data_IF_301456406591
#
_entry.id   IF_301456406591
#
_cell.length_a   1.000
_cell.length_b   1.000
_cell.length_c   1.000
_cell.angle_alpha   90.00
_cell.angle_beta   90.00
_cell.angle_gamma   90.00
#
_symmetry.space_group_name_H-M   'P 1'
#
loop_
_entity.id
_entity.type
_entity.pdbx_description
1 polymer ?
#
# COMPACT_ATOMS: atom_id res chain seq x y z
N UNK A 1 -17.01 -15.58 14.96
CA UNK A 1 -17.45 -15.46 16.42
C UNK A 1 -17.56 -14.44 17.29
N UNK A 2 -16.23 -14.25 17.50
CA UNK A 2 -15.22 -13.29 18.16
C UNK A 2 -16.28 -11.73 18.07
N UNK A 3 -16.06 -11.76 16.43
CA UNK A 3 -16.33 -10.20 16.15
C UNK A 3 -18.09 -9.77 16.18
N UNK A 4 -19.02 -10.69 16.80
CA UNK A 4 -20.35 -10.33 16.84
C UNK A 4 -20.38 -9.95 18.61
N UNK A 5 -19.63 -10.88 19.17
CA UNK A 5 -19.48 -10.37 20.34
C UNK A 5 -18.84 -9.29 21.08
N UNK A 6 -17.89 -9.01 20.35
CA UNK A 6 -16.93 -7.63 20.52
C UNK A 6 -17.71 -6.55 19.98
N UNK A 7 -18.72 -6.13 18.74
CA UNK A 7 -19.67 -5.21 17.98
C UNK A 7 -20.86 -5.56 19.34
N UNK A 8 -21.44 -6.63 19.87
CA UNK A 8 -22.61 -6.32 21.00
C UNK A 8 -21.63 -5.84 22.31
N UNK A 9 -20.89 -6.01 22.47
CA UNK A 9 -20.21 -5.80 23.76
C UNK A 9 -19.85 -3.94 23.94
N UNK A 10 -19.25 -3.35 22.34
CA UNK A 10 -19.61 -2.04 22.51
C UNK A 10 -20.38 -1.32 22.62
N UNK A 11 -21.74 -2.03 21.56
CA UNK A 11 -23.09 -1.78 21.79
C UNK A 11 -23.98 -1.16 22.96
N UNK A 12 -23.39 -2.39 23.63
CA UNK A 12 -24.43 -1.76 25.52
C UNK A 12 -23.48 -0.91 26.02
N UNK A 13 -22.11 -0.81 26.12
CA UNK A 13 -21.64 0.44 26.38
C UNK A 13 -21.99 1.55 26.08
N UNK A 14 -22.86 1.76 25.21
CA UNK A 14 -23.77 3.23 24.43
C UNK A 14 -24.55 3.23 25.33
N UNK A 15 -24.89 4.89 25.85
CA UNK A 15 -26.36 5.30 26.67
C UNK A 15 -27.39 4.83 25.56
N UNK A 16 -28.48 4.56 26.36
CA UNK A 16 -29.62 4.84 25.24
C UNK A 16 -30.31 6.37 24.37
N UNK A 17 -29.81 7.07 24.87
CA UNK A 17 -29.84 8.27 24.40
C UNK A 17 -28.81 8.37 22.99
N UNK A 18 -28.09 7.91 22.96
CA UNK A 18 -27.02 8.22 21.67
C UNK A 18 -26.63 6.85 21.17
N UNK A 19 -27.75 5.97 21.03
CA UNK A 19 -27.64 4.50 20.23
C UNK A 19 -27.55 4.54 18.86
N UNK A 20 -28.49 5.20 18.68
CA UNK A 20 -28.46 5.59 17.18
C UNK A 20 -27.01 6.00 16.23
N UNK A 21 -26.92 6.89 17.23
CA UNK A 21 -25.41 7.80 16.98
C UNK A 21 -24.45 6.97 17.20
N UNK A 22 -24.29 6.23 17.96
CA UNK A 22 -23.18 5.28 18.02
C UNK A 22 -23.26 3.93 17.19
N UNK A 23 -24.46 3.39 17.13
CA UNK A 23 -25.02 2.53 15.92
C UNK A 23 -24.35 3.06 14.98
N UNK A 24 -24.53 4.34 14.01
CA UNK A 24 -23.90 5.14 13.10
C UNK A 24 -22.27 5.01 12.69
N UNK A 25 -22.08 5.36 13.87
CA UNK A 25 -20.46 5.69 14.42
C UNK A 25 -19.64 4.15 13.87
N UNK A 26 -20.33 2.82 14.40
CA UNK A 26 -19.89 1.53 14.15
C UNK A 26 -19.61 1.48 12.54
N UNK A 27 -20.89 1.63 12.21
CA UNK A 27 -21.18 1.36 11.08
C UNK A 27 -20.34 1.73 10.09
N UNK A 28 -19.80 3.03 10.24
CA UNK A 28 -18.83 3.79 9.49
C UNK A 28 -17.55 3.71 9.33
N UNK A 29 -17.05 2.90 10.65
CA UNK A 29 -15.92 2.51 10.85
C UNK A 29 -15.48 1.18 10.34
N UNK A 30 -16.52 0.37 10.70
CA UNK A 30 -16.56 -0.98 10.00
C UNK A 30 -16.68 -0.69 8.23
N UNK A 31 -17.39 0.28 7.92
CA UNK A 31 -17.26 0.65 6.04
C UNK A 31 -16.06 1.12 5.83
N UNK A 32 -15.68 1.58 6.23
CA UNK A 32 -14.31 2.68 6.13
C UNK A 32 -13.00 1.73 6.20
N UNK A 33 -12.75 0.67 7.56
CA UNK A 33 -11.82 0.13 7.39
C UNK A 33 -11.95 -0.98 6.02
N UNK A 34 -13.03 -1.61 6.11
CA UNK A 34 -13.42 -2.69 4.96
C UNK A 34 -12.83 -2.05 3.74
N UNK A 35 -13.73 -1.03 3.00
CA UNK A 35 -13.20 -0.29 2.22
C UNK A 35 -11.92 -0.41 1.83
N UNK A 36 -10.83 0.33 2.97
CA UNK A 36 -9.60 0.30 2.78
C UNK A 36 -8.48 -0.65 2.44
N UNK A 37 -9.18 -2.16 3.45
CA UNK A 37 -8.44 -3.24 3.34
C UNK A 37 -8.50 -3.91 2.12
N UNK A 38 -9.77 -3.85 1.46
CA UNK A 38 -9.89 -4.14 0.09
C UNK A 38 -9.05 -3.47 -0.48
N UNK A 39 -9.51 -2.24 -1.12
CA UNK A 39 -8.59 -1.62 -1.80
C UNK A 39 -6.85 -1.70 -1.57
N UNK A 40 -6.44 -1.45 -0.50
CA UNK A 40 -4.87 -2.10 -0.12
C UNK A 40 -4.64 -3.34 -0.39
N UNK A 41 -5.42 -4.54 -0.81
CA UNK A 41 -4.98 -5.54 -0.76
C UNK A 41 -4.87 -5.40 -2.88
N UNK A 42 -5.83 -5.12 -3.31
CA UNK A 42 -5.87 -4.60 -4.51
C UNK A 42 -4.94 -4.35 -5.18
N UNK A 43 -4.21 -2.91 -4.34
CA UNK A 43 -3.37 -2.30 -4.76
C UNK A 43 -2.14 -3.29 -4.83
N UNK A 44 -1.71 -3.68 -3.18
CA UNK A 44 -0.86 -4.61 -3.33
C UNK A 44 -0.76 -5.71 -4.08
N UNK A 45 -1.80 -6.11 -4.69
CA UNK A 45 -1.54 -7.18 -6.07
C UNK A 45 -1.19 -6.92 -7.20
N UNK A 46 -1.96 -5.78 -7.50
CA UNK A 46 -1.45 -5.02 -8.73
C UNK A 46 0.03 -4.88 -8.70
N UNK A 47 0.48 -3.85 -8.02
CA UNK A 47 1.89 -4.13 -7.57
C UNK A 47 2.97 -5.01 -7.61
N UNK A 48 2.38 -6.17 -7.32
CA UNK A 48 3.10 -7.83 -7.17
C UNK A 48 3.13 -8.03 -8.48
N UNK A 49 1.30 -8.19 -9.58
CA UNK A 49 1.89 -8.64 -11.29
C UNK A 49 2.48 -7.51 -11.71
N UNK A 50 2.28 -6.16 -11.78
CA UNK A 50 3.27 -5.16 -12.63
C UNK A 50 4.56 -5.68 -12.16
N UNK A 51 5.43 -5.38 -11.10
CA UNK A 51 6.08 -5.80 -10.84
C UNK A 51 6.99 -6.91 -11.79
N UNK A 52 6.25 -8.18 -11.45
CA UNK A 52 6.25 -9.56 -12.38
C UNK A 52 6.13 -9.35 -13.76
N UNK A 53 5.31 -8.60 -14.00
CA UNK A 53 5.71 -8.39 -15.64
C UNK A 53 6.73 -7.79 -15.91
N UNK A 54 6.89 -6.64 -15.45
CA UNK A 54 8.36 -5.65 -15.46
C UNK A 54 9.57 -6.24 -15.49
N UNK A 55 9.75 -6.99 -14.94
CA UNK A 55 10.68 -7.95 -14.52
C UNK A 55 10.97 -9.85 -15.51
N UNK A 56 9.69 -9.78 -15.81
CA UNK A 56 9.85 -10.74 -16.95
C UNK A 56 9.98 -10.21 -18.41
N UNK A 57 9.53 -8.60 -18.74
CA UNK A 57 10.22 -8.01 -19.58
C UNK A 57 11.88 -8.08 -19.85
N UNK A 58 11.92 -7.65 -18.70
CA UNK A 58 13.55 -7.59 -18.51
C UNK A 58 14.40 -8.44 -18.72
N UNK A 59 14.03 -9.45 -18.46
CA UNK A 59 14.59 -10.94 -18.64
C UNK A 59 14.60 -11.31 -20.23
N UNK A 60 13.30 -11.05 -21.13
CA UNK A 60 13.81 -10.39 -22.39
C UNK A 60 14.46 -10.42 -23.00
N UNK A 61 15.15 -9.24 -22.46
CA UNK A 61 16.37 -8.75 -23.08
C UNK A 61 17.52 -9.26 -21.70
N UNK A 62 17.58 -10.14 -21.21
CA UNK A 62 18.97 -10.79 -20.90
C UNK A 62 19.17 -10.28 -19.63
N UNK A 63 18.45 -9.72 -18.86
CA UNK A 63 18.96 -9.05 -17.29
C UNK A 63 19.16 -10.38 -16.47
N UNK A 64 18.65 -11.57 -16.70
CA UNK A 64 19.16 -12.72 -16.37
C UNK A 64 18.56 -12.72 -14.83
N UNK A 65 17.19 -12.04 -14.66
CA UNK A 65 16.74 -12.15 -13.12
C UNK A 65 16.28 -13.23 -12.97
N UNK A 66 16.48 -13.96 -11.92
CA UNK A 66 15.89 -15.13 -11.34
C UNK A 66 14.88 -14.69 -10.04
N UNK A 67 13.82 -16.14 -9.36
CA UNK A 67 12.91 -15.68 -8.30
C UNK A 67 12.12 -14.39 -8.80
N UNK A 68 12.08 -14.54 -10.63
CA UNK A 68 10.69 -13.49 -10.35
C UNK A 68 9.55 -13.14 -9.70
N UNK A 69 8.56 -14.25 -9.49
CA UNK A 69 7.83 -14.17 -8.67
C UNK A 69 7.80 -14.00 -7.19
N UNK A 70 8.81 -14.51 -6.85
CA UNK A 70 9.27 -13.70 -5.20
C UNK A 70 9.35 -12.58 -5.29
N UNK A 71 10.41 -12.20 -5.87
CA UNK A 71 10.80 -10.36 -5.88
C UNK A 71 9.07 -9.83 -6.12
N UNK A 72 8.20 -10.01 -7.07
CA UNK A 72 7.36 -9.46 -7.19
C UNK A 72 5.89 -9.75 -6.19
N UNK A 73 6.06 -10.80 -5.28
CA UNK A 73 5.39 -11.21 -4.61
C UNK A 73 5.47 -10.01 -3.18
N UNK A 74 7.19 -10.27 -2.68
CA UNK A 74 8.03 -8.96 -1.66
C UNK A 74 7.41 -7.65 -2.43
N UNK A 75 7.33 -7.12 -3.80
CA UNK A 75 7.02 -5.77 -3.65
C UNK A 75 5.61 -5.72 -3.50
N UNK A 76 4.86 -6.62 -4.22
CA UNK A 76 3.23 -6.58 -3.60
C UNK A 76 3.05 -6.36 -2.27
N UNK A 77 3.46 -7.24 -1.13
CA UNK A 77 3.45 -7.83 -0.06
C UNK A 77 3.90 -6.20 0.69
N UNK A 78 5.01 -5.86 0.69
CA UNK A 78 5.69 -4.53 1.15
C UNK A 78 4.56 -3.34 0.63
N UNK A 79 4.16 -3.58 -0.12
CA UNK A 79 3.16 -2.37 -0.74
C UNK A 79 1.58 -2.12 -0.12
N UNK A 80 1.43 -3.32 1.02
CA UNK A 80 0.91 -3.01 2.25
C UNK A 80 1.05 -1.56 2.64
N UNK A 81 2.33 -1.06 2.71
CA UNK A 81 2.77 -0.05 3.08
C UNK A 81 2.81 0.77 1.89
N UNK A 82 1.63 1.83 2.00
CA UNK A 82 1.97 2.78 0.78
C UNK A 82 3.09 3.44 0.47
N UNK A 83 3.24 3.16 -0.88
CA UNK A 83 4.87 3.73 -1.69
C UNK A 83 5.98 2.75 -1.14
N UNK A 84 5.86 1.71 -0.41
CA UNK A 84 7.03 1.13 0.03
C UNK A 84 7.69 -0.05 -0.81
N UNK A 85 6.37 -0.91 -1.55
CA UNK A 85 6.19 -2.05 -2.26
C UNK A 85 7.48 -1.94 -3.07
N UNK A 86 7.53 -0.58 -4.03
CA UNK A 86 8.49 -1.14 -5.44
C UNK A 86 10.23 -0.64 -4.60
N UNK A 87 10.52 -0.17 -3.61
CA UNK A 87 11.91 -0.49 -3.39
C UNK A 87 11.91 -1.83 -2.67
N UNK A 88 11.00 -2.73 -1.71
CA UNK A 88 11.40 -3.22 -1.23
C UNK A 88 11.49 -4.83 -2.40
N UNK A 89 10.89 -4.52 -3.46
CA UNK A 89 11.17 -5.80 -4.62
C UNK A 89 12.17 -5.11 -5.33
N UNK A 90 12.88 -3.98 -5.58
CA UNK A 90 14.05 -3.19 -6.26
C UNK A 90 15.30 -3.83 -5.79
N UNK A 91 15.17 -3.79 -4.48
CA UNK A 91 16.98 -4.04 -3.83
C UNK A 91 17.02 -5.60 -3.90
N UNK A 92 15.67 -6.81 -3.66
CA UNK A 92 16.83 -8.39 -4.71
C UNK A 92 16.50 -8.31 -5.52
N UNK A 93 15.70 -7.90 -6.48
CA UNK A 93 16.03 -7.80 -8.40
C UNK A 93 17.46 -7.30 -8.84
N UNK A 94 17.89 -6.52 -7.57
CA UNK A 94 19.59 -5.93 -7.99
C UNK A 94 20.70 -6.49 -7.74
N UNK A 95 20.03 -7.18 -6.70
CA UNK A 95 21.17 -8.25 -5.95
C UNK A 95 21.56 -9.53 -6.78
N UNK A 96 20.27 -10.10 -7.20
CA UNK A 96 19.97 -11.31 -8.31
C UNK A 96 20.75 -11.14 -9.35
N UNK A 97 20.35 -9.84 -9.79
CA UNK A 97 21.02 -9.85 -10.93
C UNK A 97 22.16 -9.42 -11.02
N UNK A 98 22.73 -8.63 -10.09
CA UNK A 98 24.36 -8.59 -9.91
C UNK A 98 24.95 -9.97 -9.88
N UNK A 99 24.32 -10.92 -8.99
CA UNK A 99 25.26 -12.23 -8.80
C UNK A 99 25.19 -12.88 -10.09
N UNK A 100 23.88 -13.12 -10.45
CA UNK A 100 23.94 -14.10 -12.05
C UNK A 100 24.69 -13.56 -12.96
N UNK A 101 25.18 -12.05 -13.24
CA UNK A 101 25.69 -11.60 -14.61
C UNK A 101 27.27 -11.41 -13.64
N UNK A 102 28.25 -11.55 -12.34
CA UNK A 102 29.08 -11.91 -12.10
C UNK A 102 29.83 -12.38 -12.91
N UNK A 103 30.77 -12.18 -14.15
CA UNK A 103 31.37 -12.90 -15.17
C UNK A 103 30.92 -13.34 -16.28
N UNK A 104 29.91 -12.58 -16.44
CA UNK A 104 29.51 -12.70 -17.67
C UNK A 104 29.02 -11.78 -18.75
N UNK A 105 30.69 -11.75 -19.55
CA UNK A 105 31.29 -10.47 -20.45
C UNK A 105 29.86 -9.66 -21.22
N UNK A 106 28.70 -11.03 -21.50
CA UNK A 106 27.24 -10.73 -22.74
C UNK A 106 26.84 -10.18 -21.90
N UNK A 107 26.29 -9.48 -20.09
CA UNK A 107 25.87 -9.13 -19.08
C UNK A 107 25.96 -7.20 -19.56
N UNK A 108 27.03 -7.27 -20.33
CA UNK A 108 27.75 -5.96 -20.18
C UNK A 108 27.77 -5.39 -21.56
N UNK A 109 26.88 -5.58 -22.55
CA UNK A 109 25.92 -5.47 -23.48
C UNK A 109 24.70 -5.57 -23.55
N UNK A 110 23.69 -5.30 -22.86
CA UNK A 110 22.71 -5.33 -22.67
C UNK A 110 21.63 -3.86 -23.20
N UNK A 111 21.13 -4.16 -24.34
CA UNK A 111 20.35 -3.39 -25.02
C UNK A 111 19.03 -2.69 -24.82
N UNK A 112 18.65 -2.07 -24.27
CA UNK A 112 17.36 -1.52 -23.76
C UNK A 112 16.38 -0.89 -25.35
N UNK A 113 17.32 0.07 -25.13
CA UNK A 113 16.73 0.92 -26.02
C UNK A 113 17.73 0.73 -27.86
N UNK A 114 18.07 -0.55 -27.62
CA UNK A 114 19.21 -0.91 -29.49
C UNK A 114 20.22 -0.44 -29.90
N UNK A 115 20.57 0.79 -29.62
CA UNK A 115 21.78 1.50 -29.63
C UNK A 115 22.46 2.00 -28.65
N UNK A 116 22.21 1.53 -27.07
CA UNK A 116 22.74 2.35 -26.09
C UNK A 116 23.41 1.19 -25.28
N UNK A 117 24.72 0.96 -25.25
CA UNK A 117 25.12 -0.74 -23.81
C UNK A 117 25.15 0.27 -22.98
N UNK A 118 24.17 -0.58 -22.14
CA UNK A 118 24.03 0.02 -20.73
C UNK A 118 24.74 -0.59 -20.17
N UNK A 119 26.24 -0.55 -19.61
CA UNK A 119 26.83 -1.37 -18.39
C UNK A 119 26.01 -1.45 -17.45
N UNK A 120 24.80 -1.04 -17.47
CA UNK A 120 23.85 -0.95 -15.95
C UNK A 120 22.51 -1.42 -16.29
N UNK A 121 22.26 -2.64 -16.03
CA UNK A 121 20.88 -3.49 -16.16
C UNK A 121 20.33 -3.27 -14.96
N UNK A 122 20.94 -2.56 -14.16
CA UNK A 122 20.38 -1.81 -12.97
C UNK A 122 20.13 -0.53 -13.00
N UNK A 123 20.18 -0.29 -13.70
CA UNK A 123 19.83 1.45 -14.39
C UNK A 123 18.73 0.68 -14.86
N UNK A 124 17.85 -0.33 -15.60
CA UNK A 124 17.17 -0.52 -16.45
C UNK A 124 15.99 -1.14 -15.58
N UNK A 125 16.39 -2.19 -14.08
CA UNK A 125 15.38 -2.23 -12.80
C UNK A 125 15.39 -0.76 -12.21
N UNK A 126 15.89 -0.40 -11.87
CA UNK A 126 15.45 0.74 -10.88
C UNK A 126 14.57 1.69 -11.98
N UNK A 127 14.47 1.79 -13.21
CA UNK A 127 13.61 2.58 -14.24
C UNK A 127 12.39 1.97 -14.20
N UNK A 128 12.58 0.68 -14.28
CA UNK A 128 10.94 -0.39 -14.03
C UNK A 128 10.18 0.02 -12.98
N UNK A 129 10.94 -0.35 -12.18
CA UNK A 129 10.40 -0.48 -10.64
C UNK A 129 9.87 1.47 -10.43
N UNK A 130 10.51 2.37 -11.01
CA UNK A 130 9.93 3.44 -10.77
C UNK A 130 8.98 3.88 -11.65
N UNK A 131 8.53 2.72 -13.20
CA UNK A 131 7.86 3.24 -13.84
C UNK A 131 6.03 2.95 -13.09
N UNK A 132 6.89 1.23 -12.43
CA UNK A 132 5.53 0.64 -11.50
C UNK A 132 5.06 1.22 -10.28
N UNK A 133 6.37 2.07 -9.56
CA UNK A 133 5.57 3.38 -8.48
C UNK A 133 4.63 4.36 -9.33
N UNK A 134 5.19 4.95 -10.33
CA UNK A 134 4.41 6.04 -10.63
C UNK A 134 2.72 5.80 -11.48
N UNK A 135 2.96 3.76 -11.53
CA UNK A 135 1.52 3.49 -11.87
C UNK A 135 0.71 3.84 -10.97
N UNK A 136 1.66 2.99 -9.98
CA UNK A 136 0.59 3.20 -8.57
C UNK A 136 0.26 3.97 -7.56
N UNK A 137 1.17 5.02 -7.93
CA UNK A 137 0.87 6.35 -7.36
C UNK A 137 -0.26 7.32 -8.08
N UNK A 138 -0.14 7.03 -9.20
CA UNK A 138 -1.03 7.87 -10.23
C UNK A 138 -2.65 7.30 -10.45
N UNK A 139 -2.13 6.20 -10.55
CA UNK A 139 -3.66 5.61 -10.58
C UNK A 139 -3.86 4.20 -10.56
N UNK A 140 -3.44 3.28 -9.92
CA UNK A 140 -3.50 2.41 -9.03
C UNK A 140 -3.99 2.85 -7.31
N UNK A 141 -3.43 3.16 -6.27
CA UNK A 141 -3.60 3.48 -5.40
C UNK A 141 -4.53 5.07 -5.34
N UNK A 142 -4.73 6.03 -6.38
CA UNK A 142 -6.44 6.87 -6.43
C UNK A 142 -7.56 6.08 -6.25
N UNK A 143 -7.13 5.06 -7.60
CA UNK A 143 -8.32 4.46 -7.69
C UNK A 143 -8.83 3.26 -7.35
N UNK A 144 -7.90 2.87 -6.42
CA UNK A 144 -8.41 1.62 -5.18
C UNK A 144 -8.49 1.99 -3.72
N UNK A 145 -7.49 2.43 -3.52
CA UNK A 145 -8.19 3.32 -1.91
C UNK A 145 -8.26 4.14 -1.96
N UNK A 146 -7.66 5.46 -2.73
CA UNK A 146 -8.13 7.30 -2.72
C UNK A 146 -9.48 7.47 -1.93
N UNK A 147 -10.14 7.00 -2.56
CA UNK A 147 -12.26 7.23 -2.07
C UNK A 147 -12.36 6.58 -0.91
N UNK A 148 -11.70 5.55 -0.20
CA UNK A 148 -11.93 4.98 0.60
C UNK A 148 -11.53 5.78 2.13
N UNK A 149 -10.90 6.93 2.39
CA UNK A 149 -10.50 7.65 3.64
C UNK A 149 -10.67 8.82 3.77
N UNK A 150 -10.62 9.48 2.11
CA UNK A 150 -10.86 10.93 2.33
C UNK A 150 -10.07 11.92 3.26
N UNK A 151 -8.47 11.39 3.28
CA UNK A 151 -7.48 11.96 4.15
C UNK A 151 -7.18 12.69 2.73
N UNK A 152 -6.69 13.98 3.08
CA UNK A 152 -5.43 14.97 2.58
C UNK A 152 -4.45 14.10 2.74
N UNK A 153 -3.52 13.94 1.32
CA UNK A 153 -2.48 12.85 1.01
C UNK A 153 -1.27 13.55 2.16
N UNK A 154 -1.04 14.65 2.45
CA UNK A 154 -0.34 14.97 3.72
C UNK A 154 -0.62 14.68 5.23
N UNK A 155 -1.52 14.51 4.97
CA UNK A 155 -2.15 13.81 6.41
C UNK A 155 -2.02 12.26 6.55
N UNK A 156 -1.85 11.69 5.08
CA UNK A 156 -1.45 10.30 5.35
C UNK A 156 -0.08 10.23 5.54
N UNK A 157 1.03 11.41 4.97
CA UNK A 157 2.16 11.06 5.21
C UNK A 157 2.74 11.42 6.77
N UNK A 158 2.22 12.31 7.08
CA UNK A 158 2.36 12.48 8.89
C UNK A 158 1.56 10.93 10.00
N UNK A 159 0.23 10.55 9.07
CA UNK A 159 0.12 9.69 9.69
C UNK A 159 0.87 8.05 9.90
N UNK A 160 1.63 8.26 8.77
CA UNK A 160 2.28 6.65 8.12
C UNK A 160 4.05 7.15 9.15
N UNK A 161 4.66 8.58 9.56
CA UNK A 161 5.62 8.88 10.02
C UNK A 161 5.34 9.01 11.40
N UNK A 162 4.42 8.84 11.88
CA UNK A 162 3.64 8.70 13.14
C UNK A 162 4.11 7.24 13.37
N UNK A 163 2.47 6.38 12.72
CA UNK A 163 2.87 5.27 13.26
C UNK A 163 4.31 4.28 12.74
N UNK A 164 5.17 5.20 11.74
CA UNK A 164 6.53 4.11 11.51
C UNK A 164 7.14 4.34 12.90
N UNK A 165 7.18 6.01 13.32
CA UNK A 165 8.01 5.96 14.37
C UNK A 165 7.68 5.13 16.24
N UNK A 166 6.21 4.60 16.24
CA UNK A 166 5.94 4.46 17.47
C UNK A 166 5.77 2.85 17.14
N UNK A 167 5.33 2.20 16.18
CA UNK A 167 5.85 0.71 16.28
C UNK A 167 6.33 0.14 15.45
N UNK A 168 7.15 1.27 14.37
CA UNK A 168 7.87 0.66 13.16
C UNK A 168 7.15 0.31 11.98
N UNK A 169 7.06 -0.68 11.16
CA UNK A 169 6.73 -1.15 10.00
C UNK A 169 5.12 -1.33 10.32
N UNK A 170 5.01 -2.26 11.37
CA UNK A 170 3.32 -2.77 11.64
C UNK A 170 2.43 -1.61 12.06
N UNK A 171 3.44 -0.22 12.14
CA UNK A 171 2.90 0.90 12.58
C UNK A 171 2.16 1.45 11.72
N UNK A 172 3.33 1.38 10.69
CA UNK A 172 2.67 2.05 9.11
C UNK A 172 1.57 1.35 8.68
N UNK A 173 1.29 -0.15 8.71
CA UNK A 173 0.48 -0.67 8.26
C UNK A 173 -0.99 -0.15 8.49
N UNK A 174 -0.95 0.16 9.93
CA UNK A 174 -2.38 0.39 10.82
C UNK A 174 -2.49 1.73 10.94
N UNK A 175 -1.72 2.70 10.44
CA UNK A 175 -1.55 3.81 10.81
C UNK A 175 -3.16 4.70 9.94
N UNK A 176 -3.06 4.18 8.73
CA UNK A 176 -3.70 4.89 7.62
C UNK A 176 -5.57 4.50 8.00
N UNK A 177 -5.83 2.82 8.50
CA UNK A 177 -7.06 2.48 9.47
C UNK A 177 -7.54 3.26 10.50
N UNK A 178 -6.66 3.63 11.34
CA UNK A 178 -6.16 4.26 12.67
C UNK A 178 -6.72 6.01 12.09
N UNK A 179 -6.44 6.06 11.43
CA UNK A 179 -6.66 7.99 11.02
C UNK A 179 -8.29 8.05 10.55
N UNK A 180 -8.62 6.91 9.61
CA UNK A 180 -9.73 7.16 9.63
C UNK A 180 -10.44 6.62 10.07
N UNK A 181 -10.45 5.73 11.73
CA UNK A 181 -11.17 6.14 12.68
C UNK A 181 -11.16 7.18 13.45
N UNK A 182 -10.53 7.39 13.75
CA UNK A 182 -10.23 8.82 14.26
C UNK A 182 -11.12 10.08 13.77
N UNK A 183 -10.46 10.42 12.29
CA UNK A 183 -11.67 10.71 11.38
C UNK A 183 -12.99 10.73 11.68
N UNK A 184 -13.65 9.43 11.43
CA UNK A 184 -15.31 8.99 11.63
C UNK A 184 -15.74 9.48 12.90
N UNK A 185 -14.52 9.50 14.05
CA UNK A 185 -15.12 9.66 15.46
C UNK A 185 -15.42 11.19 15.68
N UNK A 186 -14.24 11.98 15.08
CA UNK A 186 -14.22 13.30 15.26
C UNK A 186 -15.60 14.01 14.18
N UNK A 187 -15.31 13.52 12.70
CA UNK A 187 -16.87 13.68 12.22
C UNK A 187 -18.28 13.56 13.26
N UNK A 188 -18.47 12.52 13.75
CA UNK A 188 -19.79 12.11 14.66
C UNK A 188 -19.72 13.20 15.87
N UNK A 189 -18.48 13.32 16.50
CA UNK A 189 -19.06 13.95 17.41
C UNK A 189 -19.05 15.55 16.69
N UNK A 190 -18.70 16.32 15.99
CA UNK A 190 -18.92 17.41 15.61
C UNK A 190 -20.42 17.29 15.51
N UNK A 191 -20.62 16.23 14.77
CA UNK A 191 -22.12 16.69 14.46
C UNK A 191 -23.30 16.43 15.39
N UNK A 192 -23.17 15.21 16.39
CA UNK A 192 -23.70 15.64 17.82
C UNK A 192 -23.38 17.29 18.04
N UNK A 193 -22.63 18.06 17.94
CA UNK A 193 -22.38 19.41 18.71
C UNK A 193 -22.88 20.42 17.69
N UNK A 194 -23.28 20.18 16.80
CA UNK A 194 -23.84 21.26 15.83
C UNK A 194 -25.81 20.80 15.81
N UNK A 195 -25.94 19.42 16.21
CA UNK A 195 -27.60 19.35 16.16
C UNK A 195 -28.34 18.52 17.38
N UNK A 196 -27.61 19.36 18.87
CA UNK A 196 -27.84 18.65 19.98
C UNK A 196 -29.33 18.79 20.38
N UNK A 197 -29.75 19.90 19.33
CA UNK A 197 -31.63 19.60 19.34
C UNK A 197 -32.15 18.58 18.77
N UNK A 198 -31.22 17.72 18.14
CA UNK A 198 -32.01 16.81 17.45
C UNK A 198 -32.34 15.24 18.61
N UNK A 199 -31.50 15.22 19.17
CA UNK A 199 -30.89 13.96 20.51
C UNK A 199 -32.07 14.73 21.90
#
# INVERSE_FOLDING_TARGET
VEYHEFKRTLVRLIPNKYLEVGLRMIYNIEQQISKYLRGQILAASSVAILSILGLFILNQFGANITLILFIGIIAGLANLIPMVGPFFGMIPAILIALMNNIGNDAALFHKIFGTIPSPFFILDIILMFIIVQQIDNNFITPILVGESIGLHPMAVMIVLLIGGTLIGPIGMLFAIPAAGVIKVIIGEIIFISKNSHLL
#
